data_IF_135963423276
#
_entry.id   IF_135963423276
#
_cell.length_a   1.000
_cell.length_b   1.000
_cell.length_c   1.000
_cell.angle_alpha   90.00
_cell.angle_beta   90.00
_cell.angle_gamma   90.00
#
_symmetry.space_group_name_H-M   'P 1'
#
loop_
_entity.id
_entity.type
_entity.pdbx_description
1 polymer ?
#
# COMPACT_ATOMS: atom_id res chain seq x y z
N UNK A 1 -19.19 -0.91 -23.16
CA UNK A 1 -20.44 -1.13 -22.46
C UNK A 1 -21.24 -3.01 -22.78
N UNK A 2 -21.14 -3.02 -24.17
CA UNK A 2 -21.64 -4.56 -23.93
C UNK A 2 -21.14 -5.13 -22.61
N UNK A 3 -19.66 -5.33 -22.61
CA UNK A 3 -18.70 -6.10 -21.65
C UNK A 3 -19.53 -5.76 -20.35
N UNK A 4 -19.60 -4.72 -19.73
CA UNK A 4 -20.33 -4.40 -18.56
C UNK A 4 -21.81 -4.94 -18.24
N UNK A 5 -22.69 -5.08 -19.22
CA UNK A 5 -23.99 -5.70 -19.03
C UNK A 5 -23.45 -6.79 -18.96
N UNK A 6 -22.67 -7.97 -19.72
CA UNK A 6 -22.60 -9.15 -19.79
C UNK A 6 -21.94 -9.61 -18.58
N UNK A 7 -21.16 -8.98 -18.08
CA UNK A 7 -20.99 -9.39 -16.49
C UNK A 7 -21.55 -8.78 -15.47
N UNK A 8 -22.47 -8.22 -15.63
CA UNK A 8 -23.23 -7.39 -14.52
C UNK A 8 -24.64 -8.71 -14.63
N UNK A 9 -24.89 -9.07 -15.96
CA UNK A 9 -25.89 -10.16 -16.07
C UNK A 9 -27.41 -9.46 -16.49
N UNK A 10 -27.28 -8.49 -16.94
CA UNK A 10 -28.14 -7.18 -17.36
C UNK A 10 -28.56 -7.22 -18.42
N UNK A 11 -29.37 -7.35 -18.89
CA UNK A 11 -30.35 -7.45 -20.65
C UNK A 11 -31.31 -6.91 -20.38
N UNK A 12 -31.45 -6.16 -21.60
CA UNK A 12 -33.05 -5.89 -21.76
C UNK A 12 -34.10 -7.01 -22.05
N UNK A 13 -35.14 -6.59 -21.29
CA UNK A 13 -36.25 -7.66 -21.26
C UNK A 13 -36.11 -8.45 -20.25
N UNK A 14 -35.22 -8.43 -19.83
CA UNK A 14 -34.98 -9.10 -18.20
C UNK A 14 -36.16 -8.86 -17.19
N UNK A 15 -36.38 -9.63 -16.28
CA UNK A 15 -37.56 -9.55 -15.11
C UNK A 15 -36.25 -9.37 -14.09
N UNK A 16 -36.62 -8.45 -13.28
CA UNK A 16 -35.31 -7.88 -12.35
C UNK A 16 -36.11 -8.37 -10.79
N UNK A 17 -35.70 -9.32 -9.88
CA UNK A 17 -35.96 -9.25 -8.85
C UNK A 17 -35.33 -8.64 -7.91
N UNK A 18 -35.84 -8.09 -6.65
CA UNK A 18 -35.41 -6.79 -5.93
C UNK A 18 -33.79 -7.61 -5.50
N UNK A 19 -33.05 -8.64 -5.63
CA UNK A 19 -31.69 -8.50 -5.32
C UNK A 19 -30.71 -8.86 -6.50
N UNK A 20 -31.48 -8.59 -7.60
CA UNK A 20 -30.83 -8.81 -9.03
C UNK A 20 -29.73 -7.58 -9.27
N UNK A 21 -30.42 -6.68 -8.74
CA UNK A 21 -29.08 -5.33 -8.58
C UNK A 21 -27.87 -5.46 -7.61
N UNK A 22 -28.29 -5.54 -6.43
CA UNK A 22 -27.09 -6.16 -5.55
C UNK A 22 -26.32 -7.52 -5.97
N UNK A 23 -26.45 -8.10 -7.05
CA UNK A 23 -25.86 -9.74 -6.87
C UNK A 23 -25.02 -8.95 -8.80
N UNK A 24 -25.75 -7.96 -9.12
CA UNK A 24 -24.81 -7.15 -10.27
C UNK A 24 -23.86 -6.78 -10.12
N UNK A 25 -24.30 -5.94 -9.04
CA UNK A 25 -23.16 -4.79 -8.48
C UNK A 25 -21.92 -5.75 -7.61
N UNK A 26 -22.23 -7.02 -7.44
CA UNK A 26 -21.25 -7.77 -6.46
C UNK A 26 -20.45 -8.75 -7.73
N UNK A 27 -21.21 -8.74 -9.02
CA UNK A 27 -20.42 -9.37 -9.74
C UNK A 27 -19.41 -8.50 -10.25
N UNK A 28 -19.85 -6.99 -10.57
CA UNK A 28 -18.73 -6.09 -11.54
C UNK A 28 -17.95 -5.86 -10.39
N UNK A 29 -18.24 -5.38 -9.06
CA UNK A 29 -16.75 -5.42 -7.88
C UNK A 29 -15.43 -6.64 -7.95
N UNK A 30 -16.67 -7.65 -8.55
CA UNK A 30 -15.49 -8.74 -8.49
C UNK A 30 -14.46 -9.01 -9.58
N UNK A 31 -14.47 -8.25 -10.44
CA UNK A 31 -13.76 -7.94 -11.37
C UNK A 31 -12.40 -6.99 -11.22
N UNK A 32 -12.95 -6.42 -10.24
CA UNK A 32 -11.32 -5.93 -9.80
C UNK A 32 -10.96 -4.69 -10.91
N UNK A 33 -11.62 -3.92 -11.62
CA UNK A 33 -11.41 -2.59 -12.42
C UNK A 33 -11.69 -1.56 -11.96
N UNK A 34 -13.19 -1.31 -11.17
CA UNK A 34 -13.96 0.08 -10.65
C UNK A 34 -13.62 0.07 -9.41
N UNK A 35 -13.17 1.27 -9.52
CA UNK A 35 -13.19 2.26 -8.36
C UNK A 35 -14.30 2.94 -7.80
N UNK A 36 -15.69 3.03 -8.44
CA UNK A 36 -17.23 3.36 -7.93
C UNK A 36 -17.81 2.66 -9.16
N UNK A 37 -19.47 1.94 -8.74
CA UNK A 37 -20.18 1.60 -9.38
C UNK A 37 -21.56 1.95 -8.92
N UNK A 38 -22.40 2.43 -9.93
CA UNK A 38 -23.60 3.06 -9.59
C UNK A 38 -24.82 2.82 -10.47
N UNK A 39 -26.23 2.02 -9.98
CA UNK A 39 -26.77 1.13 -10.68
C UNK A 39 -28.34 2.95 -10.24
N UNK A 40 -28.74 3.25 -11.57
CA UNK A 40 -29.46 3.97 -11.11
C UNK A 40 -31.25 3.81 -12.14
N UNK A 41 -32.13 3.99 -11.19
CA UNK A 41 -33.69 3.95 -12.43
C UNK A 41 -33.70 5.62 -12.89
N UNK A 42 -33.68 5.50 -14.57
CA UNK A 42 -33.47 6.67 -14.94
C UNK A 42 -35.37 7.34 -14.99
N UNK A 43 -36.01 5.79 -15.22
CA UNK A 43 -37.18 6.18 -15.81
C UNK A 43 -38.05 5.04 -15.87
N UNK A 44 -39.26 4.75 -14.96
CA UNK A 44 -40.33 4.03 -14.53
C UNK A 44 -41.34 4.29 -15.43
N UNK A 45 -41.88 3.40 -16.14
CA UNK A 45 -42.91 2.78 -17.06
C UNK A 45 -43.72 2.14 -16.21
N UNK A 46 -45.41 2.06 -17.28
CA UNK A 46 -45.90 1.06 -17.31
C UNK A 46 -45.21 -0.59 -17.26
N UNK A 47 -44.48 -0.62 -18.97
CA UNK A 47 -43.75 -1.54 -19.07
C UNK A 47 -42.23 -2.23 -18.16
N UNK A 48 -41.71 -1.61 -17.44
CA UNK A 48 -40.83 -1.41 -17.55
C UNK A 48 -40.05 -0.83 -16.36
N UNK A 49 -38.51 -0.77 -16.23
CA UNK A 49 -37.76 0.63 -15.81
C UNK A 49 -36.58 0.18 -16.78
N UNK A 50 -36.33 1.67 -17.04
CA UNK A 50 -34.52 1.81 -17.47
C UNK A 50 -33.49 2.02 -16.34
N UNK A 51 -32.44 0.90 -16.17
CA UNK A 51 -31.28 1.39 -15.54
C UNK A 51 -30.18 2.01 -16.26
N UNK A 52 -29.68 3.09 -15.56
CA UNK A 52 -28.09 3.77 -16.28
C UNK A 52 -27.17 2.89 -14.89
N UNK A 53 -26.33 2.67 -15.78
CA UNK A 53 -25.22 2.18 -15.00
C UNK A 53 -24.02 2.54 -15.34
N UNK A 54 -23.59 3.36 -14.26
CA UNK A 54 -22.14 4.12 -14.09
C UNK A 54 -21.63 3.61 -13.55
N UNK A 55 -19.85 3.32 -13.72
CA UNK A 55 -18.87 2.92 -13.59
C UNK A 55 -17.46 3.91 -13.48
N UNK A 56 -16.97 3.72 -12.93
CA UNK A 56 -15.15 4.37 -12.56
C UNK A 56 -14.32 3.45 -12.77
N UNK A 57 -13.90 3.84 -14.19
CA UNK A 57 -12.58 2.56 -13.64
C UNK A 57 -11.63 2.91 -13.20
N UNK A 58 -10.55 2.41 -12.53
CA UNK A 58 -9.41 2.10 -11.87
C UNK A 58 -8.31 2.74 -13.02
N UNK A 59 -7.61 3.90 -12.88
CA UNK A 59 -6.38 4.41 -13.43
C UNK A 59 -5.48 3.12 -14.06
N UNK A 60 -4.48 3.24 -14.48
CA UNK A 60 -3.37 2.57 -14.81
C UNK A 60 -2.65 3.01 -14.44
N UNK A 61 -0.94 2.06 -13.70
CA UNK A 61 0.17 2.74 -13.17
C UNK A 61 0.96 3.16 -15.04
N UNK A 62 0.98 4.43 -14.48
CA UNK A 62 2.19 4.73 -15.74
C UNK A 62 3.38 4.67 -15.32
N UNK A 63 4.05 5.32 -14.13
CA UNK A 63 5.08 4.83 -13.91
C UNK A 63 5.29 5.31 -12.01
N UNK A 64 6.15 4.84 -11.10
CA UNK A 64 6.62 5.54 -9.91
C UNK A 64 7.87 6.05 -10.11
N UNK A 65 7.97 6.44 -9.05
CA UNK A 65 9.07 7.14 -8.56
C UNK A 65 9.34 7.68 -7.04
N UNK A 66 10.53 7.79 -6.46
CA UNK A 66 10.72 7.33 -4.74
C UNK A 66 11.42 8.93 -4.77
N UNK A 67 11.16 9.85 -3.47
CA UNK A 67 11.53 11.01 -2.99
C UNK A 67 11.48 11.47 -1.73
N UNK A 68 13.29 12.02 -1.48
CA UNK A 68 13.41 12.35 0.15
C UNK A 68 13.94 11.32 1.08
N UNK A 69 14.02 10.10 0.29
CA UNK A 69 15.34 8.42 0.48
C UNK A 69 16.50 8.61 0.36
N UNK A 70 17.07 7.68 1.00
CA UNK A 70 18.50 7.79 0.47
C UNK A 70 19.10 6.29 0.38
N UNK A 71 17.85 5.24 -0.11
CA UNK A 71 18.57 4.54 -0.59
C UNK A 71 18.02 4.37 -2.20
N UNK A 72 18.96 3.48 -2.76
CA UNK A 72 18.59 3.34 -4.53
C UNK A 72 17.56 3.07 -5.03
N UNK A 73 16.50 3.45 -5.74
CA UNK A 73 15.59 3.13 -6.60
C UNK A 73 15.56 1.80 -6.56
N UNK A 74 16.46 0.99 -6.83
CA UNK A 74 16.68 -0.20 -7.55
C UNK A 74 16.41 -1.09 -5.93
N UNK A 75 17.12 -0.43 -4.80
CA UNK A 75 16.64 -1.34 -3.98
C UNK A 75 15.15 -0.95 -2.90
N UNK A 76 14.76 -0.12 -3.07
CA UNK A 76 13.37 0.52 -3.65
C UNK A 76 12.30 -0.52 -4.05
N UNK A 77 12.42 -0.29 -5.79
CA UNK A 77 11.72 -1.65 -6.70
C UNK A 77 11.65 -2.92 -5.55
N UNK A 78 12.54 -3.77 -5.21
CA UNK A 78 12.78 -4.85 -5.13
C UNK A 78 11.94 -5.56 -3.83
N UNK A 79 11.56 -3.81 -3.32
CA UNK A 79 10.58 -4.14 -1.83
C UNK A 79 9.02 -4.22 -1.81
N UNK A 80 8.76 -3.20 -3.55
CA UNK A 80 7.40 -3.38 -3.92
C UNK A 80 7.14 -4.17 -5.23
N UNK A 81 5.63 -4.96 -5.22
CA UNK A 81 5.34 -5.30 -5.93
C UNK A 81 3.89 -4.41 -6.93
N UNK A 82 4.57 -3.12 -8.01
CA UNK A 82 4.03 -2.03 -8.65
C UNK A 82 4.69 -2.37 -10.06
N UNK A 83 4.14 -2.48 -11.20
CA UNK A 83 4.47 -2.62 -12.10
C UNK A 83 3.38 -1.87 -13.00
N UNK A 84 4.36 -1.12 -14.08
CA UNK A 84 3.57 0.05 -15.37
C UNK A 84 2.59 -0.43 -15.88
N UNK A 85 1.65 -0.40 -16.08
CA UNK A 85 0.62 -0.57 -16.67
C UNK A 85 -0.27 -1.46 -15.91
N UNK A 86 0.19 -1.84 -15.11
CA UNK A 86 -1.22 -2.33 -13.93
C UNK A 86 -2.22 -1.53 -13.36
N UNK A 87 -3.52 -1.96 -13.56
CA UNK A 87 -4.30 -1.46 -12.79
C UNK A 87 -4.25 -0.83 -10.73
N UNK A 88 -4.30 0.46 -11.10
CA UNK A 88 -3.67 1.15 -10.02
C UNK A 88 -4.63 1.33 -8.79
N UNK A 89 -5.13 0.54 -7.39
CA UNK A 89 -6.06 0.13 -6.79
C UNK A 89 -5.84 1.11 -5.61
N UNK A 90 -6.34 1.40 -4.31
CA UNK A 90 -5.90 1.75 -3.03
C UNK A 90 -4.97 0.31 -2.57
N UNK A 91 -5.39 -0.65 -2.80
CA UNK A 91 -5.24 -1.57 -2.10
C UNK A 91 -3.72 -1.65 -2.20
N UNK A 92 -3.23 -1.88 -3.79
CA UNK A 92 -2.18 -1.97 -4.36
C UNK A 92 -0.96 -1.00 -4.27
N UNK A 93 -1.09 0.38 -3.64
CA UNK A 93 -0.54 1.45 -3.01
C UNK A 93 -0.49 1.43 -1.34
N UNK A 94 -1.18 1.17 -0.79
CA UNK A 94 -1.16 0.18 0.34
C UNK A 94 -0.75 -0.82 0.78
N UNK A 95 -0.53 -1.30 -0.03
CA UNK A 95 0.31 -2.81 0.13
C UNK A 95 1.75 -1.89 -0.24
N UNK A 96 2.18 -1.46 -1.14
CA UNK A 96 3.74 -0.90 -1.60
C UNK A 96 3.62 -0.10 -0.07
N UNK A 97 3.37 0.85 0.01
CA UNK A 97 3.73 1.53 1.21
C UNK A 97 3.73 1.21 2.64
N UNK A 98 3.35 -0.48 2.80
CA UNK A 98 3.24 -1.58 3.95
C UNK A 98 4.38 -1.90 3.75
N UNK A 99 5.46 -2.29 2.75
CA UNK A 99 6.14 -3.33 2.42
C UNK A 99 7.42 -1.87 2.70
N UNK A 100 7.65 -0.84 1.85
CA UNK A 100 8.37 0.35 2.06
C UNK A 100 8.32 0.21 3.42
N UNK A 101 7.52 0.57 4.40
CA UNK A 101 7.59 0.74 5.68
C UNK A 101 8.32 -0.30 6.25
N UNK A 102 7.64 -1.49 6.51
CA UNK A 102 8.35 -2.83 6.74
C UNK A 102 10.38 -2.82 6.44
N UNK A 103 10.04 -2.77 4.94
CA UNK A 103 12.02 -2.66 4.94
C UNK A 103 12.77 -1.78 5.70
N UNK A 104 11.86 0.06 6.04
CA UNK A 104 12.50 0.32 6.51
C UNK A 104 12.86 -0.05 8.04
N UNK A 105 11.77 -0.68 8.30
CA UNK A 105 11.81 -0.87 10.06
C UNK A 105 12.63 -1.77 10.47
N UNK A 106 12.90 -3.22 9.32
CA UNK A 106 14.01 -3.99 10.04
C UNK A 106 15.21 -3.72 9.52
N UNK A 107 15.29 -2.37 8.89
CA UNK A 107 16.84 -1.39 8.84
C UNK A 107 16.52 -0.10 10.48
N UNK A 108 15.89 -0.56 11.13
CA UNK A 108 15.48 0.64 12.55
C UNK A 108 15.72 1.86 11.94
N UNK A 109 15.12 1.96 10.93
CA UNK A 109 13.94 3.39 10.75
C UNK A 109 12.22 3.52 11.14
N UNK A 110 12.15 3.25 12.33
CA UNK A 110 10.36 2.84 13.69
C UNK A 110 10.03 4.09 12.93
N UNK A 111 10.71 5.88 12.69
CA UNK A 111 9.81 7.12 12.32
C UNK A 111 9.99 7.30 11.44
N UNK A 112 9.84 5.86 10.19
CA UNK A 112 9.62 6.36 8.65
C UNK A 112 8.21 6.58 8.56
N UNK A 113 7.86 7.75 7.84
CA UNK A 113 6.85 8.23 7.32
C UNK A 113 7.00 8.00 5.63
N UNK A 114 5.91 7.54 5.26
CA UNK A 114 5.46 7.28 3.62
C UNK A 114 4.79 7.74 3.38
N UNK A 115 4.26 8.45 2.54
CA UNK A 115 3.06 9.31 1.55
C UNK A 115 3.26 9.14 0.13
N UNK A 116 2.11 9.43 -0.54
CA UNK A 116 2.39 9.43 -2.00
C UNK A 116 1.15 10.60 -2.57
N UNK A 117 1.94 10.57 -3.73
CA UNK A 117 1.26 11.82 -4.15
C UNK A 117 0.89 11.48 -5.59
N UNK A 118 -0.10 11.57 -6.56
CA UNK A 118 -0.76 10.96 -7.41
C UNK A 118 -0.85 12.24 -8.21
N UNK A 119 -0.42 12.21 -9.77
CA UNK A 119 -0.16 12.54 -10.82
C UNK A 119 -0.67 12.17 -12.22
N UNK A 120 -1.53 12.78 -12.81
CA UNK A 120 -1.78 12.54 -14.40
C UNK A 120 -0.90 11.93 -15.03
N UNK A 121 -1.10 10.46 -15.68
CA UNK A 121 0.14 10.01 -16.51
C UNK A 121 0.00 10.55 -18.16
N UNK A 122 1.04 9.94 -19.23
CA UNK A 122 1.02 10.09 -20.48
C UNK A 122 -0.53 9.64 -20.84
N UNK A 123 -1.07 8.35 -20.82
CA UNK A 123 -2.02 7.90 -21.00
C UNK A 123 -3.61 8.44 -21.04
N UNK A 124 -4.52 7.81 -21.10
CA UNK A 124 -5.97 8.23 -20.57
C UNK A 124 -6.41 7.38 -19.76
N UNK A 125 -7.18 7.81 -18.65
CA UNK A 125 -6.79 7.20 -17.34
C UNK A 125 -5.65 6.10 -16.79
N UNK A 126 -4.49 7.16 -17.33
CA UNK A 126 -3.17 6.73 -16.37
C UNK A 126 -2.78 7.49 -14.91
N UNK A 127 -2.03 7.12 -14.06
CA UNK A 127 -1.42 7.60 -13.25
C UNK A 127 -0.19 7.59 -13.16
N UNK A 128 0.97 8.53 -12.98
CA UNK A 128 2.06 8.51 -12.01
C UNK A 128 2.45 8.89 -10.67
N UNK A 129 2.85 7.85 -9.60
CA UNK A 129 3.07 7.38 -7.88
C UNK A 129 4.29 8.21 -7.74
N UNK A 130 4.51 9.09 -6.91
CA UNK A 130 5.40 9.40 -6.31
C UNK A 130 5.11 9.36 -4.67
N UNK A 131 6.51 8.08 -4.43
CA UNK A 131 6.62 8.10 -2.77
C UNK A 131 7.72 9.03 -2.28
N UNK A 132 6.72 10.08 -1.05
CA UNK A 132 7.35 10.51 -0.26
C UNK A 132 8.02 9.80 1.05
N UNK A 133 9.43 9.77 0.94
CA UNK A 133 10.01 8.78 1.93
C UNK A 133 10.90 10.14 3.02
N UNK A 134 10.60 9.99 3.91
CA UNK A 134 11.09 10.44 5.50
C UNK A 134 11.36 9.49 6.51
N UNK A 135 12.94 9.25 6.11
CA UNK A 135 13.44 8.30 6.75
C UNK A 135 13.47 8.53 8.34
N UNK A 136 13.60 9.21 8.82
CA UNK A 136 13.81 10.13 10.13
C UNK A 136 15.18 9.33 10.54
N UNK A 137 15.84 9.46 11.85
CA UNK A 137 16.52 8.95 12.55
C UNK A 137 16.74 7.26 12.58
N UNK A 138 17.76 7.08 12.57
CA UNK A 138 17.71 5.69 12.98
C UNK A 138 18.05 5.04 14.13
N UNK A 139 17.09 4.18 14.70
CA UNK A 139 16.99 3.50 16.37
C UNK A 139 18.77 3.26 16.66
N UNK A 140 19.11 3.77 17.72
CA UNK A 140 20.81 3.11 17.90
C UNK A 140 20.66 2.71 19.80
N UNK A 141 21.04 2.02 20.14
CA UNK A 141 20.59 1.78 21.70
C UNK A 141 21.91 2.74 22.10
N UNK A 142 21.37 3.86 22.94
CA UNK A 142 22.55 4.70 23.15
C UNK A 142 23.07 4.61 24.81
N UNK A 143 22.45 3.38 25.48
CA UNK A 143 22.74 3.26 26.87
C UNK A 143 21.83 1.91 27.42
N UNK A 144 22.96 0.86 28.06
CA UNK A 144 22.21 0.15 28.74
C UNK A 144 22.99 -0.05 30.33
N UNK A 145 21.44 0.10 31.46
CA UNK A 145 21.81 -0.31 32.43
C UNK A 145 21.36 -1.77 32.95
N UNK A 146 21.97 -2.25 34.03
CA UNK A 146 21.95 -3.44 34.34
C UNK A 146 21.96 -3.54 35.94
N UNK A 147 20.61 -3.68 36.71
CA UNK A 147 20.20 -4.00 37.59
C UNK A 147 20.13 -5.31 38.32
N UNK A 148 20.70 -5.24 39.65
CA UNK A 148 20.41 -6.58 40.24
C UNK A 148 21.92 -7.40 40.29
N UNK A 149 22.50 -6.91 39.85
CA UNK A 149 24.01 -7.63 39.71
C UNK A 149 24.80 -8.23 40.96
N UNK A 150 24.96 -8.87 41.57
CA UNK A 150 25.98 -8.68 42.66
C UNK A 150 26.86 -9.38 42.90
N UNK A 151 27.18 -10.56 41.66
CA UNK A 151 28.36 -10.99 41.68
C UNK A 151 28.62 -11.08 40.23
N UNK A 152 28.37 -10.17 39.17
CA UNK A 152 29.05 -10.07 37.78
C UNK A 152 29.25 -8.34 37.33
N UNK A 153 30.09 -8.13 37.32
CA UNK A 153 30.18 -6.87 37.30
C UNK A 153 29.41 -6.30 36.01
N UNK A 154 28.72 -5.06 36.25
CA UNK A 154 28.12 -4.32 34.32
C UNK A 154 28.94 -4.48 33.62
N UNK A 155 30.27 -4.40 33.40
CA UNK A 155 31.33 -4.75 32.57
C UNK A 155 31.20 -6.25 31.64
N UNK A 156 31.33 -6.86 32.37
CA UNK A 156 31.54 -8.19 32.38
C UNK A 156 30.09 -8.39 31.44
N UNK A 157 29.18 -8.42 31.92
CA UNK A 157 27.84 -8.65 31.61
C UNK A 157 27.36 -8.07 30.08
N UNK A 158 28.11 -6.73 30.60
CA UNK A 158 27.51 -5.77 28.62
C UNK A 158 28.27 -5.92 27.54
N UNK A 159 29.74 -6.81 28.09
CA UNK A 159 30.41 -7.62 26.96
C UNK A 159 29.97 -8.73 26.52
N UNK A 160 29.50 -9.34 27.03
CA UNK A 160 28.68 -10.91 26.78
C UNK A 160 27.28 -10.21 25.50
N UNK A 161 26.90 -9.10 25.97
CA UNK A 161 26.07 -9.01 25.02
C UNK A 161 26.32 -8.80 23.43
N UNK A 162 25.87 -9.80 22.49
CA UNK A 162 26.37 -9.44 21.36
C UNK A 162 26.09 -8.85 20.13
N UNK A 163 24.82 -8.47 20.55
CA UNK A 163 23.76 -8.21 19.68
C UNK A 163 22.73 -6.78 20.06
N UNK A 164 23.34 -6.61 21.73
CA UNK A 164 22.21 -5.59 22.53
C UNK A 164 23.61 -4.28 22.59
N UNK A 165 24.50 -4.04 21.99
CA UNK A 165 25.45 -2.87 22.56
C UNK A 165 25.53 -1.61 22.46
N UNK A 166 25.39 -0.58 23.41
CA UNK A 166 25.31 0.47 23.24
C UNK A 166 26.36 0.54 22.05
N UNK A 167 26.15 1.99 21.43
CA UNK A 167 26.64 2.96 20.39
C UNK A 167 27.70 3.20 21.33
N UNK A 168 28.99 3.31 20.88
CA UNK A 168 30.13 4.62 21.04
C UNK A 168 31.24 4.64 19.98
N UNK A 169 31.65 6.10 20.19
CA UNK A 169 32.95 6.69 19.01
C UNK A 169 33.71 5.41 18.64
N UNK A 170 34.30 4.66 19.20
CA UNK A 170 35.09 3.40 18.78
C UNK A 170 34.03 2.32 18.24
N UNK A 171 33.46 2.04 18.40
CA UNK A 171 32.52 0.91 17.81
C UNK A 171 31.18 1.08 17.43
N UNK A 172 31.14 2.04 15.91
CA UNK A 172 29.73 2.72 15.59
C UNK A 172 28.85 1.31 15.14
N UNK A 173 29.19 0.59 14.29
CA UNK A 173 28.93 -0.50 14.05
C UNK A 173 28.00 -1.31 14.78
N UNK A 174 28.43 -1.26 16.31
CA UNK A 174 27.80 -1.89 17.66
C UNK A 174 26.65 -0.80 17.81
N UNK A 175 25.22 -1.61 18.62
CA UNK A 175 24.44 -0.49 18.79
C UNK A 175 23.25 -0.97 17.94
N UNK A 176 22.92 -2.01 17.13
CA UNK A 176 21.65 -2.49 16.73
C UNK A 176 20.78 -3.26 17.97
N UNK A 177 19.43 -2.36 17.40
CA UNK A 177 18.50 -3.43 18.12
C UNK A 177 17.39 -4.18 17.61
N UNK A 178 17.80 -5.79 17.55
CA UNK A 178 16.73 -6.74 16.50
C UNK A 178 15.99 -6.85 17.36
N UNK A 179 14.54 -7.68 17.50
CA UNK A 179 14.10 -7.65 18.39
C UNK A 179 13.71 -9.27 17.89
#
# INVERSE_FOLDING_TARGET
QEDIMRNARLYEGMTIKGDEIQKSIKRLWKINRFGDIQIFVTEETEDGVYLMIKVSEYPTLDTYTFSGNKKSKRTLDEEIELTAGQVLTDKSLFDAMLSLRQFYTTKHYHNIKIDTILTTGEDVNSQKVEFIISEGKKFKITEIEINGNKEISDFKLKWKLKETKSWNWFTPWRGKWDK
#
